data_IF_189786116079
#
_entry.id   IF_189786116079
#
_cell.length_a   1.000
_cell.length_b   1.000
_cell.length_c   1.000
_cell.angle_alpha   90.00
_cell.angle_beta   90.00
_cell.angle_gamma   90.00
#
_symmetry.space_group_name_H-M   'P 1'
#
loop_
_entity.id
_entity.type
_entity.pdbx_description
1 polymer ?
#
# COMPACT_ATOMS: atom_id res chain seq x y z
N UNK A 1 -10.77 -6.69 -11.94
CA UNK A 1 -11.28 -7.57 -10.98
C UNK A 1 -9.97 -8.41 -10.43
N UNK A 2 -9.01 -9.12 -11.63
CA UNK A 2 -7.90 -9.72 -11.35
C UNK A 2 -6.63 -9.11 -10.55
N UNK A 3 -6.38 -7.81 -10.93
CA UNK A 3 -5.21 -7.05 -11.16
C UNK A 3 -5.37 -6.53 -9.28
N UNK A 4 -6.38 -6.48 -8.92
CA UNK A 4 -6.99 -5.53 -7.66
C UNK A 4 -6.32 -6.53 -6.43
N UNK A 5 -6.60 -7.86 -6.67
CA UNK A 5 -6.68 -8.79 -5.76
C UNK A 5 -5.19 -8.72 -5.65
N UNK A 6 -3.95 -8.85 -6.39
CA UNK A 6 -2.69 -9.28 -6.06
C UNK A 6 -2.02 -8.13 -5.89
N UNK A 7 -2.25 -6.86 -5.77
CA UNK A 7 -1.65 -5.40 -4.95
C UNK A 7 -2.07 -5.45 -3.77
N UNK A 8 -3.21 -5.66 -3.21
CA UNK A 8 -3.88 -6.30 -1.70
C UNK A 8 -3.00 -7.15 -1.05
N UNK A 9 -2.29 -8.42 -1.89
CA UNK A 9 -1.61 -9.44 -1.31
C UNK A 9 -0.42 -8.92 -0.89
N UNK A 10 0.01 -7.79 -1.40
CA UNK A 10 1.77 -7.29 -1.50
C UNK A 10 1.70 -6.15 -0.10
N UNK A 11 0.86 -5.44 -0.58
CA UNK A 11 0.30 -4.45 0.94
C UNK A 11 0.49 -5.23 2.42
N UNK A 12 -0.26 -6.12 2.88
CA UNK A 12 -0.34 -6.54 4.11
C UNK A 12 0.86 -7.09 4.75
N UNK A 13 2.02 -8.19 3.73
CA UNK A 13 2.84 -8.56 4.15
C UNK A 13 3.92 -7.28 4.03
N UNK A 14 4.20 -6.34 3.28
CA UNK A 14 4.83 -4.77 3.45
C UNK A 14 4.73 -4.31 4.76
N UNK A 15 3.60 -4.16 5.04
CA UNK A 15 3.03 -3.07 6.28
C UNK A 15 3.52 -3.90 7.60
N UNK A 16 3.53 -5.35 7.35
CA UNK A 16 3.96 -6.12 8.86
C UNK A 16 5.17 -6.46 8.68
N UNK A 17 6.38 -6.68 7.58
CA UNK A 17 7.53 -7.17 7.54
C UNK A 17 8.54 -6.26 7.57
N UNK A 18 8.17 -4.82 7.15
CA UNK A 18 9.03 -3.67 6.98
C UNK A 18 9.00 -2.60 8.29
N UNK A 19 10.63 -3.02 8.71
CA UNK A 19 10.81 -2.03 10.02
C UNK A 19 9.87 -0.80 9.91
N UNK A 20 10.22 -0.44 8.74
CA UNK A 20 9.66 1.41 8.52
C UNK A 20 7.91 1.59 9.84
N UNK A 21 7.18 0.15 9.36
CA UNK A 21 5.80 0.37 9.37
C UNK A 21 5.90 -0.78 11.08
N UNK A 22 6.49 -0.95 12.07
CA UNK A 22 6.72 -1.45 13.19
C UNK A 22 6.21 -0.34 14.23
N UNK A 23 4.86 -1.05 14.64
CA UNK A 23 3.95 0.03 16.10
C UNK A 23 3.08 0.83 15.26
N UNK A 24 2.79 0.68 14.11
CA UNK A 24 1.85 1.45 13.28
C UNK A 24 0.59 0.82 13.25
N UNK A 25 -0.09 1.22 13.37
CA UNK A 25 -1.85 0.79 13.85
C UNK A 25 -2.71 1.23 12.80
N UNK A 26 -3.29 0.87 11.96
CA UNK A 26 -4.46 1.57 10.58
C UNK A 26 -5.32 1.04 10.83
N UNK A 27 -6.89 2.08 10.62
CA UNK A 27 -7.76 1.81 11.31
C UNK A 27 -8.65 1.25 9.84
N UNK A 28 -7.75 0.85 8.65
CA UNK A 28 -8.60 0.60 7.25
C UNK A 28 -7.49 -0.50 7.21
N UNK A 29 -8.04 -1.00 6.23
CA UNK A 29 -7.31 -2.60 5.05
C UNK A 29 -6.48 -2.00 4.15
N UNK A 30 -5.94 -2.51 3.65
CA UNK A 30 -5.32 -2.58 2.68
C UNK A 30 -6.00 -2.57 1.14
N UNK A 31 -7.17 -3.19 1.35
CA UNK A 31 -8.12 -3.19 0.06
C UNK A 31 -8.99 -1.89 -0.18
N UNK A 32 -9.03 -0.61 1.35
CA UNK A 32 -9.47 0.44 0.85
C UNK A 32 -8.27 1.76 0.55
N UNK A 33 -7.35 0.79 0.55
CA UNK A 33 -5.80 1.44 0.16
C UNK A 33 -5.85 1.61 -1.24
N UNK A 34 -6.00 0.11 -1.93
CA UNK A 34 -6.04 -0.08 -3.28
C UNK A 34 -7.48 0.77 -3.80
N UNK A 35 -8.68 0.15 -3.77
CA UNK A 35 -9.92 0.64 -4.23
C UNK A 35 -9.90 2.72 -4.32
N UNK A 36 -9.47 3.19 -3.14
CA UNK A 36 -9.08 4.63 -3.44
C UNK A 36 -7.77 5.17 -4.22
N UNK A 37 -6.98 4.41 -4.17
CA UNK A 37 -6.12 5.24 -5.27
C UNK A 37 -5.75 5.39 -6.64
N UNK A 38 -6.94 4.46 -6.89
CA UNK A 38 -7.43 4.47 -8.89
C UNK A 38 -6.70 3.75 -9.64
N UNK A 39 -6.34 3.46 -10.82
CA UNK A 39 -6.02 3.07 -11.77
C UNK A 39 -4.53 2.80 -12.15
N UNK A 40 -4.21 4.71 -12.02
CA UNK A 40 -2.95 4.64 -12.39
C UNK A 40 -2.16 5.23 -11.35
N UNK A 41 -0.73 4.93 -11.26
CA UNK A 41 -0.28 5.21 -10.43
C UNK A 41 0.73 6.35 -10.93
N UNK A 42 0.92 7.58 -10.47
CA UNK A 42 1.59 8.57 -10.30
C UNK A 42 3.30 8.26 -9.44
N UNK A 43 4.19 8.52 -10.18
CA UNK A 43 5.57 8.30 -9.07
C UNK A 43 5.42 9.63 -8.30
N UNK A 44 6.16 9.53 -7.31
CA UNK A 44 6.39 10.91 -6.28
C UNK A 44 8.06 11.26 -6.22
N UNK A 45 8.39 11.32 -7.03
CA UNK A 45 10.02 10.60 -7.19
C UNK A 45 10.79 11.65 -5.86
N UNK A 46 10.94 12.71 -5.82
CA UNK A 46 10.94 13.82 -4.41
C UNK A 46 10.37 13.31 -3.38
N UNK A 47 9.18 12.64 -3.27
CA UNK A 47 8.71 11.88 -1.81
C UNK A 47 9.12 10.58 -1.35
N UNK A 48 9.46 10.12 -2.70
CA UNK A 48 10.18 8.49 -1.85
C UNK A 48 11.53 9.10 -2.05
N UNK A 49 12.53 10.19 -2.09
CA UNK A 49 13.87 9.83 -2.09
C UNK A 49 14.08 10.92 -0.70
N UNK A 50 13.00 11.85 -0.44
CA UNK A 50 13.38 12.84 0.53
C UNK A 50 13.21 11.87 2.35
#
# INVERSE_FOLDING_TARGET
MARMIDETWHLEPDWRMDERWAGITRPYGPDDVVRLRGTIRIRHTLAERG
#
